data_IF_473637624216
#
_entry.id   IF_473637624216
#
_cell.length_a   1.000
_cell.length_b   1.000
_cell.length_c   1.000
_cell.angle_alpha   90.00
_cell.angle_beta   90.00
_cell.angle_gamma   90.00
#
_symmetry.space_group_name_H-M   'P 1'
#
loop_
_entity.id
_entity.type
_entity.pdbx_description
1 polymer ?
#
# COMPACT_ATOMS: atom_id res chain seq x y z
N UNK A 1 5.98 1.49 -36.61
CA UNK A 1 5.78 0.42 -35.29
C UNK A 1 4.18 -0.38 -35.37
N UNK A 2 4.72 -1.71 -34.71
CA UNK A 2 3.28 -2.29 -34.93
C UNK A 2 2.60 -2.39 -33.47
N UNK A 3 2.10 -1.21 -33.28
CA UNK A 3 0.68 -1.66 -32.29
C UNK A 3 0.56 -2.62 -31.67
N UNK A 4 1.43 -3.61 -31.24
CA UNK A 4 1.04 -4.80 -30.88
C UNK A 4 -0.10 -4.33 -29.45
N UNK A 5 -1.14 -5.00 -30.11
CA UNK A 5 -2.37 -5.65 -29.32
C UNK A 5 -1.57 -6.32 -28.21
N UNK A 6 -1.85 -5.78 -26.62
CA UNK A 6 -1.88 -6.42 -25.06
C UNK A 6 -3.19 -7.54 -25.52
N UNK A 7 -2.15 -8.84 -25.15
CA UNK A 7 -3.23 -10.00 -24.71
C UNK A 7 -2.65 -11.06 -23.60
N UNK A 8 -3.54 -11.55 -22.97
CA UNK A 8 -3.27 -12.71 -21.70
C UNK A 8 -1.80 -13.39 -22.43
N UNK A 9 -1.69 -13.73 -23.88
CA UNK A 9 -0.91 -14.63 -24.26
C UNK A 9 0.39 -14.14 -24.33
N UNK A 10 0.42 -12.37 -24.64
CA UNK A 10 1.63 -11.97 -24.56
C UNK A 10 2.06 -10.99 -23.68
N UNK A 11 1.19 -10.30 -22.49
CA UNK A 11 1.74 -10.17 -21.37
C UNK A 11 2.76 -10.67 -20.64
N UNK A 12 3.98 -9.90 -20.13
CA UNK A 12 5.01 -10.25 -19.36
C UNK A 12 3.98 -9.40 -18.05
N UNK A 13 4.67 -8.27 -18.12
CA UNK A 13 4.27 -7.22 -16.77
C UNK A 13 3.45 -6.31 -17.38
N UNK A 14 2.51 -5.97 -16.45
CA UNK A 14 2.31 -4.21 -16.53
C UNK A 14 3.34 -3.62 -15.92
N UNK A 15 3.47 -2.10 -16.49
CA UNK A 15 4.41 -0.90 -16.27
C UNK A 15 3.46 0.21 -15.99
N UNK A 16 3.84 0.78 -14.57
CA UNK A 16 3.12 1.37 -13.95
C UNK A 16 4.15 2.64 -14.24
N UNK A 17 4.02 3.87 -14.60
CA UNK A 17 5.20 5.12 -14.66
C UNK A 17 4.68 6.02 -13.53
N UNK A 18 5.75 6.49 -12.76
CA UNK A 18 5.89 7.43 -12.23
C UNK A 18 6.43 8.73 -12.61
N UNK A 19 6.24 9.39 -12.41
CA UNK A 19 6.66 11.00 -13.08
C UNK A 19 6.93 11.98 -11.50
N UNK A 20 7.81 12.42 -11.16
CA UNK A 20 8.48 12.70 -10.37
C UNK A 20 8.46 14.16 -9.61
N UNK A 21 8.09 14.92 -10.93
CA UNK A 21 7.27 15.78 -11.25
C UNK A 21 5.86 16.56 -10.83
N UNK A 22 5.13 15.37 -10.56
CA UNK A 22 3.67 14.86 -10.33
C UNK A 22 3.43 14.16 -8.93
N UNK A 23 4.51 13.20 -8.35
CA UNK A 23 3.97 12.89 -7.74
C UNK A 23 5.16 12.46 -7.21
N UNK A 24 5.83 12.50 -5.55
CA UNK A 24 7.46 12.75 -4.99
C UNK A 24 7.73 11.14 -4.31
N UNK A 25 7.64 10.30 -4.97
CA UNK A 25 8.07 9.01 -4.60
C UNK A 25 9.22 8.73 -3.81
N UNK A 26 10.56 9.17 -4.13
CA UNK A 26 11.85 10.00 -3.63
C UNK A 26 11.42 10.44 -2.04
N UNK A 27 10.41 11.10 -2.14
CA UNK A 27 10.04 11.46 -0.35
C UNK A 27 9.58 10.70 0.25
N UNK A 28 8.45 9.53 -0.03
CA UNK A 28 7.88 8.59 0.27
C UNK A 28 8.52 7.79 0.59
N UNK A 29 9.41 7.24 -0.18
CA UNK A 29 10.22 6.31 0.28
C UNK A 29 11.05 6.75 1.30
N UNK A 30 12.17 8.37 1.70
CA UNK A 30 12.25 8.84 2.58
C UNK A 30 11.91 8.54 3.99
N UNK A 31 10.34 9.04 3.80
CA UNK A 31 9.81 8.84 5.08
C UNK A 31 9.65 7.50 5.45
N UNK A 32 9.48 6.31 4.95
CA UNK A 32 9.95 4.86 5.08
C UNK A 32 9.28 4.20 4.35
N UNK A 33 8.15 4.40 3.37
CA UNK A 33 7.78 3.43 2.27
C UNK A 33 8.72 2.83 1.68
N UNK A 34 8.69 1.39 1.56
CA UNK A 34 8.75 -0.12 0.66
C UNK A 34 8.05 -0.51 -0.31
N UNK A 35 7.09 -0.06 0.18
CA UNK A 35 6.06 -0.86 -0.61
C UNK A 35 4.64 0.22 -1.88
N UNK A 36 4.23 0.05 -2.78
CA UNK A 36 3.24 0.93 -3.73
C UNK A 36 2.51 -0.11 -3.75
N UNK A 37 1.09 0.53 -3.22
CA UNK A 37 -0.17 -0.43 -3.08
C UNK A 37 -1.40 -0.33 -3.98
N UNK A 38 -1.37 0.83 -4.96
CA UNK A 38 -2.03 1.32 -5.79
C UNK A 38 -1.28 2.29 -6.34
N UNK A 39 -2.10 2.43 -7.78
CA UNK A 39 -0.76 3.53 -8.79
C UNK A 39 -2.43 3.67 -9.76
N UNK A 40 -2.47 5.49 -10.05
CA UNK A 40 -3.44 5.46 -10.74
C UNK A 40 -2.94 5.50 -12.47
N UNK A 41 -4.10 5.09 -13.28
CA UNK A 41 -4.51 4.09 -14.67
C UNK A 41 -4.95 5.14 -15.13
N UNK A 42 -4.64 5.02 -16.50
CA UNK A 42 -5.79 6.29 -17.86
C UNK A 42 -6.74 4.80 -17.97
N UNK A 43 -8.27 5.06 -17.75
CA UNK A 43 -9.37 4.45 -18.54
C UNK A 43 -9.08 3.99 -20.00
N UNK A 44 -8.91 2.90 -19.87
CA UNK A 44 -8.54 1.83 -21.41
C UNK A 44 -8.99 0.61 -21.55
N UNK A 45 -8.57 0.07 -22.63
CA UNK A 45 -8.73 -1.24 -23.08
C UNK A 45 -7.73 -2.30 -21.72
N UNK A 46 -6.57 -1.26 -21.78
CA UNK A 46 -5.40 -2.09 -20.90
C UNK A 46 -5.77 -2.24 -19.75
N UNK A 47 -6.06 -1.20 -19.00
CA UNK A 47 -6.12 -1.31 -17.67
C UNK A 47 -7.45 -1.74 -17.05
N UNK A 48 -8.80 -2.14 -17.92
CA UNK A 48 -9.77 -3.01 -17.98
C UNK A 48 -8.85 -4.85 -18.34
N UNK A 49 -7.82 -4.77 -18.45
CA UNK A 49 -7.64 -5.76 -18.47
C UNK A 49 -6.85 -6.32 -17.26
N UNK A 50 -6.29 -5.27 -16.29
CA UNK A 50 -5.72 -5.89 -15.53
C UNK A 50 -6.86 -6.26 -13.99
N UNK A 51 -6.11 -7.42 -13.85
CA UNK A 51 -7.01 -8.76 -12.96
C UNK A 51 -5.74 -8.96 -11.72
N UNK A 52 -5.70 -9.57 -10.36
CA UNK A 52 -5.44 -10.25 -9.69
C UNK A 52 -4.15 -10.97 -10.04
N UNK A 53 -2.72 -10.89 -9.54
CA UNK A 53 -1.80 -12.11 -9.88
C UNK A 53 -0.53 -12.01 -11.00
N UNK A 54 -0.68 -10.31 -11.67
CA UNK A 54 -0.39 -9.93 -12.84
C UNK A 54 1.02 -9.79 -12.39
N UNK A 55 2.45 -9.87 -12.96
CA UNK A 55 3.67 -9.06 -12.53
C UNK A 55 3.65 -7.82 -12.58
N UNK A 56 4.08 -6.52 -12.05
CA UNK A 56 3.80 -5.41 -12.15
C UNK A 56 5.51 -4.57 -11.67
N UNK A 57 5.69 -3.24 -12.61
CA UNK A 57 7.17 -3.26 -12.66
C UNK A 57 6.56 -1.43 -12.09
N UNK A 58 7.38 -0.25 -11.31
CA UNK A 58 7.25 0.99 -11.41
C UNK A 58 8.67 1.74 -12.15
N UNK A 59 8.41 2.53 -13.36
CA UNK A 59 8.92 3.06 -13.45
C UNK A 59 9.26 4.25 -13.27
N UNK A 60 9.96 4.63 -13.17
CA UNK A 60 10.38 6.07 -13.16
C UNK A 60 10.49 7.10 -14.17
N UNK A 61 9.92 7.89 -14.51
CA UNK A 61 10.14 8.64 -15.81
C UNK A 61 11.07 9.38 -15.95
N UNK A 62 11.99 9.93 -14.75
CA UNK A 62 12.79 10.65 -14.38
C UNK A 62 12.43 12.54 -13.67
N UNK A 63 13.03 12.75 -13.18
CA UNK A 63 12.89 14.27 -12.67
C UNK A 63 13.86 15.30 -13.83
N UNK A 64 13.93 16.53 -13.90
CA UNK A 64 14.56 17.48 -14.31
C UNK A 64 15.96 17.60 -13.68
N UNK A 65 16.21 17.41 -12.64
CA UNK A 65 17.43 17.69 -11.97
C UNK A 65 17.88 16.72 -11.84
N UNK A 66 17.78 15.41 -11.99
CA UNK A 66 18.67 14.34 -11.98
C UNK A 66 18.37 13.75 -10.48
N UNK A 67 17.85 13.61 -9.31
CA UNK A 67 17.38 13.35 -8.36
C UNK A 67 16.76 11.62 -7.83
N UNK A 68 15.71 11.93 -9.42
CA UNK A 68 14.84 10.38 -9.12
C UNK A 68 15.37 10.14 -10.89
N UNK A 69 16.69 9.31 -10.84
CA UNK A 69 17.13 8.50 -12.18
C UNK A 69 16.07 7.65 -12.69
N UNK A 70 15.58 8.26 -14.16
CA UNK A 70 14.36 7.38 -14.72
C UNK A 70 15.21 5.80 -14.96
N UNK A 71 14.27 4.70 -15.12
CA UNK A 71 14.15 3.66 -14.57
C UNK A 71 13.85 2.76 -14.29
N UNK A 72 13.98 1.54 -13.27
CA UNK A 72 13.03 0.78 -13.01
C UNK A 72 13.25 0.55 -11.25
N UNK A 73 12.42 1.07 -10.50
CA UNK A 73 12.29 1.30 -9.02
C UNK A 73 11.61 0.27 -8.41
N UNK A 74 10.46 -0.23 -8.77
CA UNK A 74 9.83 -1.50 -7.73
C UNK A 74 9.95 -2.67 -8.78
N UNK A 75 9.37 -3.60 -8.54
CA UNK A 75 8.92 -4.88 -9.04
C UNK A 75 7.88 -5.46 -7.58
N UNK A 76 6.87 -6.21 -8.68
CA UNK A 76 5.56 -7.01 -7.90
C UNK A 76 4.87 -7.53 -8.46
N UNK A 77 3.92 -6.87 -7.87
CA UNK A 77 2.17 -7.51 -8.64
C UNK A 77 0.89 -6.62 -8.64
N UNK A 78 -0.20 -6.94 -9.24
CA UNK A 78 -1.65 -6.23 -9.63
C UNK A 78 -1.85 -7.51 -8.35
N UNK A 79 -2.89 -6.94 -7.49
CA UNK A 79 -3.24 -7.63 -6.51
C UNK A 79 -5.24 -7.31 -6.58
N UNK A 80 -5.81 -6.66 -7.62
CA UNK A 80 -6.92 -6.84 -8.29
C UNK A 80 -7.24 -6.16 -9.37
N UNK A 81 -8.78 -5.42 -9.73
CA UNK A 81 -9.26 -5.09 -10.97
C UNK A 81 -8.94 -3.31 -10.87
N UNK A 82 -8.92 -2.47 -11.80
CA UNK A 82 -8.93 -1.36 -11.89
C UNK A 82 -10.34 -0.61 -11.41
N UNK A 83 -9.99 0.02 -10.51
CA UNK A 83 -11.70 0.49 -9.57
C UNK A 83 -11.39 2.16 -10.10
N UNK A 84 -12.44 2.85 -9.55
CA UNK A 84 -12.96 4.17 -9.54
C UNK A 84 -12.74 4.38 -8.74
N UNK A 85 -12.14 6.24 -9.06
CA UNK A 85 -12.05 6.95 -7.68
C UNK A 85 -12.43 8.46 -8.40
N UNK A 86 -12.87 9.74 -7.32
CA UNK A 86 -13.67 10.92 -7.49
C UNK A 86 -12.09 11.63 -7.17
N UNK A 87 -11.00 11.71 -7.71
CA UNK A 87 -10.08 12.45 -7.57
C UNK A 87 -9.21 12.28 -6.35
N UNK A 88 -7.86 12.63 -6.11
CA UNK A 88 -6.96 12.13 -5.15
C UNK A 88 -6.87 13.36 -4.71
N UNK A 89 -6.09 13.64 -3.34
CA UNK A 89 -5.38 14.64 -2.50
C UNK A 89 -5.09 14.43 -1.56
N UNK A 90 -3.43 15.32 -1.19
CA UNK A 90 -2.30 15.38 -0.21
C UNK A 90 -1.26 14.41 -0.16
N UNK A 91 -0.89 13.84 0.45
CA UNK A 91 0.09 12.62 0.50
C UNK A 91 1.28 13.64 -0.23
N UNK A 92 2.26 12.54 -1.51
CA UNK A 92 2.99 13.32 -1.65
C UNK A 92 2.71 13.61 -3.29
N UNK A 93 1.60 14.18 -3.58
CA UNK A 93 0.98 14.97 -4.70
C UNK A 93 1.91 16.20 -5.01
N UNK A 94 2.75 16.43 -5.66
CA UNK A 94 3.01 17.60 -6.11
C UNK A 94 2.61 18.61 -7.63
N UNK A 95 1.24 17.92 -7.90
CA UNK A 95 0.92 18.49 -8.54
C UNK A 95 -0.90 17.96 -8.44
N UNK A 96 -1.52 19.17 -7.32
CA UNK A 96 -2.84 18.67 -6.93
C UNK A 96 -3.79 18.68 -7.98
N UNK A 97 -3.96 19.67 -8.97
CA UNK A 97 -4.85 19.28 -10.15
C UNK A 97 -5.00 18.29 -10.86
N UNK A 98 -3.25 17.64 -11.44
CA UNK A 98 -3.46 16.28 -11.29
C UNK A 98 -4.03 15.33 -10.57
N UNK A 99 -3.74 15.22 -9.54
CA UNK A 99 -4.31 14.49 -8.20
C UNK A 99 -5.88 14.64 -8.44
N UNK A 100 -7.02 15.10 -8.23
CA UNK A 100 -7.77 15.86 -8.53
C UNK A 100 -8.86 15.43 -9.83
N UNK A 101 -7.60 15.10 -10.81
CA UNK A 101 -8.29 14.62 -12.33
C UNK A 101 -8.06 13.15 -12.13
N UNK A 102 -7.32 12.19 -11.54
CA UNK A 102 -7.45 10.86 -11.37
C UNK A 102 -8.69 10.29 -11.40
N UNK A 103 -9.03 9.31 -12.08
CA UNK A 103 -10.18 8.97 -12.01
C UNK A 103 -10.52 7.08 -11.81
N UNK A 104 -9.09 6.43 -12.18
CA UNK A 104 -8.96 5.25 -12.23
C UNK A 104 -7.93 4.33 -11.11
N UNK A 105 -7.87 3.99 -10.19
CA UNK A 105 -6.38 3.20 -9.49
C UNK A 105 -6.68 1.38 -10.03
N UNK A 106 -5.68 1.61 -9.62
CA UNK A 106 -5.48 -0.37 -10.19
C UNK A 106 -4.66 -0.45 -8.61
N UNK A 107 -5.01 -1.80 -7.45
CA UNK A 107 -4.26 -2.30 -6.40
C UNK A 107 -3.10 -2.84 -6.97
N UNK A 108 -1.96 -2.36 -6.61
CA UNK A 108 -0.58 -3.49 -6.49
C UNK A 108 -0.19 -3.53 -5.19
N UNK A 109 1.52 -4.47 -5.48
CA UNK A 109 1.65 -4.89 -4.75
C UNK A 109 3.68 -4.89 -4.83
N UNK A 110 3.79 -3.53 -5.07
CA UNK A 110 4.80 -3.26 -5.58
C UNK A 110 5.94 -3.16 -5.14
N UNK A 111 7.29 -4.04 -4.36
CA UNK A 111 8.05 -3.60 -3.76
C UNK A 111 9.50 -2.45 -4.28
N UNK A 112 9.08 -1.43 -3.34
CA UNK A 112 10.32 -0.77 -3.86
C UNK A 112 11.41 -0.94 -4.14
N UNK A 113 12.65 -0.82 -5.17
CA UNK A 113 14.11 -1.85 -4.77
C UNK A 113 15.17 -0.49 -4.11
N UNK A 114 15.72 -1.18 -3.23
CA UNK A 114 17.22 -0.35 -2.82
C UNK A 114 17.90 0.42 -3.85
N UNK A 115 18.77 1.41 -3.64
CA UNK A 115 19.51 1.91 -4.96
C UNK A 115 20.22 1.34 -5.76
N UNK A 116 20.70 0.32 -5.01
CA UNK A 116 21.63 -0.96 -6.08
C UNK A 116 21.12 -1.96 -6.63
N UNK A 117 19.61 -2.03 -6.51
CA UNK A 117 19.05 -2.89 -7.44
C UNK A 117 18.28 -2.47 -8.31
N UNK A 118 17.99 -0.75 -8.55
CA UNK A 118 17.18 0.23 -8.83
C UNK A 118 18.09 0.12 -10.95
N UNK A 119 17.35 -0.62 -11.70
CA UNK A 119 18.16 -0.32 -12.87
C UNK A 119 17.94 1.13 -13.69
N UNK A 120 18.51 1.73 -13.81
CA UNK A 120 18.64 2.92 -14.90
C UNK A 120 18.36 2.26 -16.33
N UNK A 121 17.75 3.47 -16.86
CA UNK A 121 17.27 3.40 -18.43
C UNK A 121 18.19 3.03 -19.18
N UNK A 122 19.35 4.06 -19.10
CA UNK A 122 20.41 3.41 -19.71
C UNK A 122 21.54 2.18 -20.11
N UNK A 123 20.82 1.43 -18.84
CA UNK A 123 21.57 -0.34 -18.37
C UNK A 123 20.49 -0.88 -18.67
N UNK A 124 19.34 -0.04 -19.16
CA UNK A 124 17.78 -1.40 -19.54
C UNK A 124 18.12 -1.22 -21.16
N UNK A 125 18.37 -0.09 -21.80
CA UNK A 125 18.57 0.27 -23.30
C UNK A 125 19.61 -0.28 -23.95
N UNK A 126 20.70 -0.73 -22.97
CA UNK A 126 21.71 -1.31 -24.04
C UNK A 126 22.09 -2.98 -24.10
N UNK A 127 20.48 -3.63 -23.45
CA UNK A 127 19.97 -4.70 -23.89
C UNK A 127 19.18 -5.08 -24.89
N UNK A 128 20.16 -5.24 -26.21
CA UNK A 128 18.78 -5.78 -27.65
C UNK A 128 17.23 -6.11 -27.75
N UNK A 129 17.33 -7.32 -26.86
CA UNK A 129 15.58 -7.80 -26.35
C UNK A 129 15.32 -6.77 -25.63
N UNK A 130 15.62 -5.54 -25.38
CA UNK A 130 14.85 -4.72 -24.44
C UNK A 130 15.01 -2.64 -24.98
N UNK A 131 15.53 -2.49 -26.11
CA UNK A 131 16.13 -1.29 -26.93
C UNK A 131 14.51 -1.10 -27.32
N UNK A 132 13.76 -1.87 -27.28
CA UNK A 132 12.74 -1.36 -27.83
C UNK A 132 11.09 -0.92 -26.63
N UNK A 133 11.11 -1.20 -25.71
CA UNK A 133 10.14 -1.64 -24.78
C UNK A 133 9.45 -0.24 -24.68
N UNK A 134 8.18 0.14 -24.60
CA UNK A 134 7.41 0.75 -24.81
C UNK A 134 7.61 2.36 -23.94
N UNK A 135 8.08 2.16 -22.99
CA UNK A 135 8.64 3.23 -21.82
C UNK A 135 9.59 3.94 -22.19
N UNK A 136 10.26 3.45 -23.60
CA UNK A 136 11.22 4.03 -24.12
C UNK A 136 10.88 4.78 -25.66
N UNK A 137 10.39 4.39 -26.39
CA UNK A 137 9.55 4.38 -27.74
C UNK A 137 8.36 5.06 -27.77
N UNK A 138 7.31 5.23 -26.71
CA UNK A 138 6.37 5.97 -26.28
C UNK A 138 6.10 6.51 -24.82
N UNK A 139 7.21 7.38 -24.34
CA UNK A 139 7.72 7.54 -23.21
C UNK A 139 6.41 8.99 -22.71
N UNK A 140 5.63 9.72 -23.53
CA UNK A 140 4.34 10.05 -23.41
C UNK A 140 3.05 9.16 -23.66
N UNK A 141 3.25 7.97 -23.92
CA UNK A 141 2.36 6.61 -23.93
C UNK A 141 0.84 6.79 -22.74
N UNK A 142 -0.08 6.54 -22.52
CA UNK A 142 -1.00 6.36 -21.26
C UNK A 142 0.03 5.28 -20.53
N UNK A 143 -0.81 5.72 -18.74
CA UNK A 143 -0.50 4.58 -17.87
C UNK A 143 -1.67 4.11 -18.08
N UNK A 144 -1.18 2.20 -17.91
CA UNK A 144 -0.16 1.47 -17.76
C UNK A 144 0.15 0.88 -19.37
N UNK A 145 1.17 1.23 -19.30
CA UNK A 145 2.14 0.94 -20.34
C UNK A 145 2.71 -0.91 -20.42
N UNK A 146 3.22 -1.61 -20.72
CA UNK A 146 3.53 -3.11 -20.56
C UNK A 146 5.04 -3.28 -21.10
N UNK A 147 5.28 -4.72 -20.47
CA UNK A 147 5.95 -5.29 -21.31
C UNK A 147 5.55 -6.85 -21.83
N UNK A 148 6.22 -7.42 -22.93
CA UNK A 148 5.68 -8.70 -23.51
C UNK A 148 6.79 -9.96 -22.54
N UNK A 149 6.07 -11.30 -22.67
CA UNK A 149 6.97 -11.83 -21.78
C UNK A 149 8.31 -12.46 -22.43
N UNK A 150 8.78 -12.34 -23.52
CA UNK A 150 10.07 -12.16 -24.03
C UNK A 150 10.85 -11.14 -23.61
N UNK A 151 10.69 -9.86 -23.30
CA UNK A 151 11.08 -9.03 -23.15
C UNK A 151 11.27 -8.91 -21.05
N UNK A 152 10.16 -9.37 -20.69
CA UNK A 152 10.51 -9.68 -19.21
C UNK A 152 11.45 -10.75 -18.77
N UNK A 153 11.52 -12.16 -19.95
CA UNK A 153 12.50 -12.78 -19.72
C UNK A 153 13.95 -12.15 -19.62
N UNK A 154 13.89 -11.58 -20.42
CA UNK A 154 15.31 -10.62 -20.82
C UNK A 154 15.87 -9.78 -19.53
N UNK A 155 14.48 -8.46 -19.31
CA UNK A 155 14.94 -8.47 -18.04
C UNK A 155 14.80 -9.04 -16.55
N UNK A 156 14.57 -10.19 -16.49
CA UNK A 156 14.63 -10.77 -14.87
C UNK A 156 15.88 -11.00 -14.64
N UNK A 157 16.92 -11.29 -15.32
CA UNK A 157 18.45 -11.72 -14.52
C UNK A 157 19.14 -10.37 -14.49
N UNK A 158 18.78 -9.24 -14.75
CA UNK A 158 19.12 -8.04 -14.22
C UNK A 158 18.55 -7.30 -13.14
N UNK A 159 17.38 -7.68 -12.33
CA UNK A 159 16.74 -7.70 -11.20
C UNK A 159 17.42 -8.42 -9.98
N UNK A 160 16.98 -8.20 -8.95
CA UNK A 160 16.47 -9.10 -7.57
C UNK A 160 15.38 -10.33 -8.27
N UNK A 161 15.55 -10.74 -7.24
CA UNK A 161 14.64 -12.26 -7.12
C UNK A 161 13.01 -11.72 -7.19
N UNK A 162 12.42 -11.56 -8.24
CA UNK A 162 10.55 -11.12 -7.50
C UNK A 162 10.12 -11.50 -6.68
N UNK A 163 9.39 -11.13 -5.98
CA UNK A 163 8.94 -11.11 -4.82
C UNK A 163 8.24 -12.17 -4.47
N UNK A 164 7.73 -12.87 -3.90
CA UNK A 164 6.51 -14.09 -3.76
C UNK A 164 5.70 -13.43 -4.02
N UNK A 165 4.44 -13.66 -4.28
CA UNK A 165 3.23 -13.39 -4.23
C UNK A 165 2.54 -13.30 -2.44
N UNK A 166 2.96 -13.69 -2.26
CA UNK A 166 2.58 -14.10 -0.69
C UNK A 166 3.90 -13.20 0.09
N UNK A 167 4.75 -12.75 0.05
CA UNK A 167 6.01 -11.76 -0.02
C UNK A 167 5.78 -10.56 0.05
N UNK A 168 4.50 -9.92 -0.47
CA UNK A 168 4.05 -8.47 -0.22
C UNK A 168 3.50 -8.50 0.43
N UNK A 169 3.25 -7.31 1.29
CA UNK A 169 2.12 -7.16 2.51
C UNK A 169 0.76 -7.32 1.02
N UNK A 170 -0.31 -7.50 0.93
CA UNK A 170 -1.41 -7.64 0.73
C UNK A 170 -2.47 -7.04 1.77
N UNK A 171 -1.87 -5.53 1.40
CA UNK A 171 -2.21 -4.34 2.55
C UNK A 171 -3.33 -3.81 1.71
N UNK A 172 -4.46 -3.38 1.98
CA UNK A 172 -5.77 -2.41 1.73
C UNK A 172 -5.50 -1.53 2.91
N UNK A 173 -4.85 -0.37 2.65
CA UNK A 173 -4.30 0.93 3.67
C UNK A 173 -3.67 2.16 2.82
N UNK A 174 -4.32 2.87 1.97
CA UNK A 174 -4.13 4.19 1.54
C UNK A 174 -3.98 5.53 2.85
N UNK A 175 -3.26 5.84 3.81
CA UNK A 175 -2.91 7.59 3.75
C UNK A 175 -3.86 8.67 3.66
N UNK A 176 -3.92 8.68 4.42
CA UNK A 176 -5.09 10.36 4.28
C UNK A 176 -5.56 11.02 5.55
N UNK A 177 -5.82 12.89 5.93
CA UNK A 177 -4.56 13.20 7.22
C UNK A 177 -4.63 12.44 8.16
N UNK A 178 -5.17 11.38 8.65
CA UNK A 178 -5.31 10.83 9.96
C UNK A 178 -4.90 9.19 9.99
N UNK A 179 -4.36 8.79 9.15
CA UNK A 179 -3.77 6.76 8.77
C UNK A 179 -4.47 6.98 7.41
N UNK A 180 -3.66 5.77 6.56
CA UNK A 180 -3.69 4.72 6.50
C UNK A 180 -5.00 3.76 6.43
N UNK A 181 -5.60 3.59 4.97
CA UNK A 181 -7.13 3.15 3.96
C UNK A 181 -6.77 3.23 2.66
N UNK A 182 -6.61 1.30 1.91
CA UNK A 182 -6.12 1.45 0.65
C UNK A 182 -7.74 0.88 -0.16
N UNK A 183 -8.34 1.80 -0.99
CA UNK A 183 -9.29 1.89 -1.85
C UNK A 183 -9.99 3.18 -1.73
N UNK A 184 -10.85 3.61 -2.31
CA UNK A 184 -11.76 5.03 -2.64
C UNK A 184 -11.90 4.95 -0.78
N UNK A 185 -12.01 6.33 -0.45
CA UNK A 185 -12.43 6.76 1.09
C UNK A 185 -13.34 6.01 1.69
N UNK A 186 -13.98 5.91 0.64
CA UNK A 186 -16.19 5.23 0.79
C UNK A 186 -15.78 4.22 1.13
N UNK A 187 -14.68 2.99 0.16
CA UNK A 187 -14.90 1.87 0.97
C UNK A 187 -14.14 1.31 2.13
N UNK A 188 -12.63 2.62 2.09
CA UNK A 188 -12.57 2.46 3.59
C UNK A 188 -13.39 2.64 4.68
N UNK A 189 -14.37 3.44 4.57
CA UNK A 189 -15.30 3.79 5.16
C UNK A 189 -15.95 2.49 5.57
N UNK A 190 -16.34 1.98 4.36
CA UNK A 190 -17.18 0.66 4.58
C UNK A 190 -16.27 -0.51 5.29
N UNK A 191 -15.27 -0.58 5.45
CA UNK A 191 -14.15 -1.69 5.61
C UNK A 191 -13.98 -1.11 7.38
N UNK A 192 -13.83 -0.04 7.61
CA UNK A 192 -13.82 0.03 8.97
C UNK A 192 -15.02 0.02 9.96
N UNK A 193 -16.23 0.78 9.15
CA UNK A 193 -17.71 0.27 9.57
C UNK A 193 -17.92 -0.90 9.67
N UNK A 194 -17.80 -1.71 8.55
CA UNK A 194 -18.10 -3.12 8.89
C UNK A 194 -17.08 -3.99 9.51
N UNK A 195 -16.22 -3.81 10.17
CA UNK A 195 -15.12 -3.95 11.00
C UNK A 195 -15.96 -3.71 12.56
N UNK A 196 -15.76 -2.20 12.76
CA UNK A 196 -16.45 -1.71 14.08
C UNK A 196 -17.79 -2.60 14.00
N UNK A 197 -18.51 -2.59 13.28
CA UNK A 197 -19.91 -3.31 13.35
C UNK A 197 -19.63 -5.24 13.85
N UNK A 198 -18.70 -5.83 12.98
CA UNK A 198 -18.39 -7.03 13.17
C UNK A 198 -17.88 -7.19 14.44
N UNK A 199 -16.52 -6.40 14.91
CA UNK A 199 -16.44 -6.19 16.49
C UNK A 199 -17.14 -6.25 17.66
N UNK A 200 -18.16 -5.78 17.35
CA UNK A 200 -19.05 -4.95 18.61
C UNK A 200 -20.31 -5.98 18.67
N UNK A 201 -20.58 -6.45 17.35
CA UNK A 201 -21.44 -8.11 17.29
C UNK A 201 -20.67 -8.91 17.89
N UNK A 202 -19.16 -9.54 17.60
CA UNK A 202 -18.66 -10.39 18.14
C UNK A 202 -18.43 -10.59 19.92
N UNK A 203 -18.42 -8.86 20.29
CA UNK A 203 -18.26 -8.94 21.66
C UNK A 203 -19.78 -8.98 22.54
N UNK A 204 -20.63 -8.26 21.63
CA UNK A 204 -21.83 -8.43 22.60
C UNK A 204 -22.71 -10.10 22.35
N UNK A 205 -21.90 -10.90 21.21
CA UNK A 205 -22.57 -11.88 21.38
C UNK A 205 -22.13 -12.90 22.04
N UNK A 206 -20.66 -13.16 21.35
CA UNK A 206 -19.44 -14.19 22.45
C UNK A 206 -19.38 -13.81 24.17
N UNK A 207 -19.85 -12.49 24.50
CA UNK A 207 -19.20 -12.42 25.59
C UNK A 207 -20.16 -11.53 26.64
N UNK A 208 -21.35 -11.26 25.91
CA UNK A 208 -22.26 -10.74 26.23
C UNK A 208 -22.09 -9.50 27.09
N UNK A 209 -20.59 -8.66 26.84
CA UNK A 209 -20.27 -7.88 26.77
C UNK A 209 -21.29 -6.09 26.47
N UNK A 210 -21.41 -5.14 27.39
CA UNK A 210 -21.69 -3.66 26.86
C UNK A 210 -20.02 -3.42 26.18
N UNK A 211 -20.65 -2.60 24.83
CA UNK A 211 -19.52 -2.24 24.22
C UNK A 211 -19.63 -0.65 23.76
N UNK A 212 -18.74 0.07 23.92
CA UNK A 212 -18.97 1.50 23.72
C UNK A 212 -17.65 2.22 22.66
N UNK A 213 -18.34 2.99 22.02
CA UNK A 213 -17.74 3.53 20.84
C UNK A 213 -17.26 4.61 21.10
N UNK A 214 -15.29 4.59 21.32
CA UNK A 214 -15.04 5.59 21.63
C UNK A 214 -14.28 5.81 20.53
N UNK A 215 -13.81 5.62 19.56
CA UNK A 215 -13.06 5.79 18.47
C UNK A 215 -12.65 7.25 17.51
N UNK A 216 -13.26 8.15 18.54
CA UNK A 216 -13.34 9.67 18.15
C UNK A 216 -12.83 10.61 18.84
N UNK A 217 -12.28 10.01 19.93
CA UNK A 217 -11.59 10.22 21.40
C UNK A 217 -9.96 10.36 21.68
N UNK A 218 -9.50 9.39 20.51
CA UNK A 218 -8.21 9.57 20.56
C UNK A 218 -7.41 8.72 21.42
N UNK A 219 -8.05 7.56 21.86
CA UNK A 219 -7.20 7.31 23.09
C UNK A 219 -6.58 6.18 22.61
N UNK A 220 -6.60 5.75 21.59
CA UNK A 220 -4.94 4.63 20.92
C UNK A 220 -5.72 3.14 21.55
N UNK A 221 -7.11 3.28 21.02
CA UNK A 221 -8.08 2.04 20.82
C UNK A 221 -9.31 2.60 20.49
N UNK A 222 -10.48 1.86 19.70
CA UNK A 222 -11.43 2.29 18.77
C UNK A 222 -12.72 2.11 20.29
N UNK A 223 -12.54 0.46 21.09
CA UNK A 223 -14.27 0.52 21.56
C UNK A 223 -13.60 -0.41 22.90
N UNK A 224 -14.16 0.37 23.64
CA UNK A 224 -14.26 0.31 25.80
C UNK A 224 -15.15 -0.76 25.89
N UNK A 225 -14.61 -2.12 25.99
CA UNK A 225 -15.71 -3.45 26.38
C UNK A 225 -15.77 -3.57 27.55
N UNK A 226 -17.43 -3.47 28.22
CA UNK A 226 -17.14 -4.31 29.47
C UNK A 226 -18.00 -5.48 29.65
N UNK A 227 -16.98 -6.18 29.99
CA UNK A 227 -18.01 -7.58 30.51
C UNK A 227 -19.46 -7.31 31.61
N UNK A 228 -20.14 -8.70 31.73
CA UNK A 228 -20.94 -8.95 32.64
C UNK A 228 -20.14 -8.82 34.36
N UNK A 229 -18.65 -9.43 34.44
CA UNK A 229 -17.95 -9.30 35.69
C UNK A 229 -17.32 -7.72 36.05
N UNK A 230 -17.49 -6.85 35.48
CA UNK A 230 -17.11 -5.61 35.30
C UNK A 230 -15.78 -5.43 34.74
N UNK A 231 -15.09 -6.69 34.31
CA UNK A 231 -13.90 -6.26 33.71
C UNK A 231 -13.78 -5.15 32.27
N UNK A 232 -12.73 -4.53 31.85
CA UNK A 232 -13.16 -3.72 30.92
C UNK A 232 -11.57 -3.80 30.24
N UNK A 233 -12.00 -4.27 28.46
CA UNK A 233 -10.87 -4.00 27.44
C UNK A 233 -11.28 -3.21 26.60
N UNK A 234 -9.56 -2.72 26.30
CA UNK A 234 -10.00 -1.49 25.36
C UNK A 234 -9.26 -2.23 24.33
N UNK A 235 -10.10 -2.25 22.86
CA UNK A 235 -9.93 -2.85 21.84
C UNK A 235 -9.71 -2.11 20.74
N UNK A 236 -8.69 -1.99 19.90
CA UNK A 236 -8.23 -1.30 18.92
C UNK A 236 -8.75 -2.08 17.47
N UNK A 237 -9.49 -1.69 16.86
CA UNK A 237 -10.33 -2.63 15.64
C UNK A 237 -9.26 -2.32 14.21
N UNK A 238 -9.14 -3.29 13.43
CA UNK A 238 -8.90 -3.32 12.17
C UNK A 238 -9.23 -3.78 11.12
N UNK A 239 -9.84 -3.73 10.07
CA UNK A 239 -10.56 -4.39 8.96
C UNK A 239 -9.58 -4.33 7.69
N UNK A 240 -9.56 -5.54 6.90
CA UNK A 240 -9.35 -5.85 5.96
C UNK A 240 -9.97 -6.52 5.04
N UNK A 241 -10.05 -6.19 3.47
CA UNK A 241 -11.29 -7.04 2.74
C UNK A 241 -10.66 -8.44 2.72
N UNK A 242 -9.07 -8.55 2.73
CA UNK A 242 -8.43 -9.92 2.48
C UNK A 242 -8.33 -10.70 3.53
N UNK A 243 -8.13 -11.90 2.87
CA UNK A 243 -8.03 -13.32 4.25
C UNK A 243 -7.25 -13.20 5.39
N UNK A 244 -5.63 -12.32 5.08
CA UNK A 244 -4.85 -12.53 6.11
C UNK A 244 -4.47 -11.32 6.63
N UNK A 245 -4.39 -11.59 8.12
CA UNK A 245 -4.58 -10.19 9.14
C UNK A 245 -3.41 -9.16 9.10
N UNK A 246 -3.03 -8.71 8.03
CA UNK A 246 -1.73 -7.99 8.35
C UNK A 246 -2.21 -6.32 7.80
N UNK A 247 -1.86 -5.65 9.39
CA UNK A 247 -2.78 -4.23 9.70
C UNK A 247 -1.41 -4.10 10.00
N UNK A 248 -1.74 -2.00 9.93
CA UNK A 248 -0.36 -1.60 9.90
C UNK A 248 -1.56 -0.82 12.11
N UNK A 249 -0.38 -0.14 12.26
CA UNK A 249 -0.98 0.30 14.01
C UNK A 249 0.07 1.97 14.20
N UNK A 250 -0.76 2.75 14.20
CA UNK A 250 -0.41 4.44 14.59
C UNK A 250 1.02 3.92 16.03
N UNK A 251 1.59 4.68 15.68
CA UNK A 251 2.56 5.27 17.01
C UNK A 251 1.92 5.42 18.31
N UNK A 252 0.89 5.65 18.35
CA UNK A 252 -0.12 6.01 19.24
C UNK A 252 -0.95 4.48 19.99
N UNK A 253 -1.49 3.59 19.17
CA UNK A 253 -2.03 2.72 19.49
C UNK A 253 -0.17 1.49 20.00
N UNK A 254 0.48 1.48 19.43
CA UNK A 254 2.02 0.76 19.60
C UNK A 254 2.05 1.36 21.14
N UNK A 255 2.00 2.98 21.43
CA UNK A 255 2.45 3.27 22.89
C UNK A 255 1.39 2.75 23.68
N UNK A 256 0.02 2.62 23.54
CA UNK A 256 -0.64 2.40 24.39
C UNK A 256 -0.97 0.68 24.84
N UNK A 257 -1.06 -0.06 23.75
CA UNK A 257 -0.17 -1.09 23.75
C UNK A 257 0.40 -2.12 24.68
N UNK A 258 1.63 -1.27 24.80
CA UNK A 258 2.84 -1.04 25.42
C UNK A 258 3.02 -0.72 26.95
N UNK A 259 1.40 0.04 27.26
CA UNK A 259 0.88 -0.03 29.19
C UNK A 259 -0.14 -0.23 29.21
N UNK A 260 -1.05 -0.26 28.71
CA UNK A 260 -2.51 -0.79 28.41
C UNK A 260 -2.67 -2.58 28.91
N UNK A 261 -2.60 -3.11 30.09
CA UNK A 261 -2.47 -4.90 30.05
C UNK A 261 -3.83 -5.38 29.74
N UNK A 262 -4.79 -4.08 29.54
CA UNK A 262 -5.85 -4.71 29.35
C UNK A 262 -6.72 -4.04 27.53
N UNK A 263 -5.54 -3.70 26.85
CA UNK A 263 -5.33 -3.59 25.16
C UNK A 263 -5.48 -4.97 24.91
N UNK A 264 -6.08 -4.89 23.57
CA UNK A 264 -5.82 -5.77 22.44
C UNK A 264 -6.12 -5.43 20.93
N UNK A 265 -5.85 -5.88 19.82
CA UNK A 265 -6.22 -6.06 18.98
C UNK A 265 -7.47 -6.79 18.27
N UNK A 266 -8.31 -6.30 17.87
CA UNK A 266 -9.40 -6.86 16.84
C UNK A 266 -8.93 -6.72 15.11
N UNK A 267 -9.19 -7.63 14.77
CA UNK A 267 -8.00 -7.67 12.91
C UNK A 267 -9.54 -8.55 12.89
N UNK A 268 -10.66 -7.86 11.61
CA UNK A 268 -11.71 -8.23 10.71
C UNK A 268 -10.88 -8.63 8.85
N UNK A 269 -10.90 -9.75 9.03
CA UNK A 269 -10.73 -10.53 7.54
C UNK A 269 -12.22 -10.66 6.77
N UNK A 270 -12.16 -10.59 5.63
CA UNK A 270 -13.04 -10.55 4.51
C UNK A 270 -13.81 -9.58 5.04
N UNK A 271 -13.59 -8.50 5.55
CA UNK A 271 -14.82 -7.52 5.96
C UNK A 271 -16.01 -6.82 5.41
N UNK A 272 -15.91 -7.05 4.17
CA UNK A 272 -16.86 -6.55 3.29
C UNK A 272 -17.78 -7.88 3.02
N UNK A 273 -17.01 -9.29 3.13
CA UNK A 273 -18.13 -10.25 2.90
C UNK A 273 -19.45 -10.85 3.59
N UNK A 274 -20.18 -11.31 2.96
CA UNK A 274 -21.33 -11.81 4.11
C UNK A 274 -20.87 -12.97 5.34
N UNK A 275 -20.30 -13.12 5.34
CA UNK A 275 -19.20 -13.78 7.02
C UNK A 275 -17.66 -13.28 7.25
N UNK A 276 -17.72 -11.61 7.55
CA UNK A 276 -16.39 -11.16 8.66
C UNK A 276 -15.92 -11.98 9.09
N UNK A 277 -14.74 -12.59 9.46
CA UNK A 277 -13.88 -13.24 10.48
C UNK A 277 -13.12 -12.11 10.96
N UNK A 278 -13.93 -12.32 12.55
CA UNK A 278 -13.07 -11.21 13.47
C UNK A 278 -11.86 -12.29 14.38
N UNK A 279 -10.69 -11.95 14.34
CA UNK A 279 -9.42 -12.63 15.02
C UNK A 279 -9.29 -11.88 16.44
N UNK A 280 -8.96 -12.11 17.44
CA UNK A 280 -8.25 -11.14 19.00
C UNK A 280 -7.20 -11.51 18.89
N UNK A 281 -6.13 -10.48 18.89
CA UNK A 281 -4.78 -10.63 19.75
C UNK A 281 -4.39 -9.84 20.40
N UNK A 282 -3.57 -10.31 21.95
CA UNK A 282 -3.52 -9.60 23.32
C UNK A 282 -1.88 -9.01 22.69
N UNK A 283 -1.61 -7.60 23.25
CA UNK A 283 -1.33 -6.74 23.10
C UNK A 283 0.44 -7.18 22.95
N UNK A 284 0.50 -8.14 23.39
CA UNK A 284 2.01 -9.06 23.66
C UNK A 284 2.11 -9.54 22.25
N UNK A 285 1.34 -10.58 21.87
CA UNK A 285 1.42 -10.99 20.38
C UNK A 285 1.41 -10.25 19.29
N UNK A 286 0.90 -8.66 19.29
CA UNK A 286 0.75 -7.76 18.64
C UNK A 286 2.86 -7.21 18.66
N UNK A 287 2.79 -6.65 19.38
CA UNK A 287 4.30 -6.04 19.68
C UNK A 287 5.12 -7.10 19.21
N UNK A 288 4.91 -8.61 19.61
CA UNK A 288 6.23 -9.07 19.00
C UNK A 288 6.79 -9.16 17.92
N UNK A 289 5.35 -9.05 16.97
CA UNK A 289 4.80 -8.75 15.64
C UNK A 289 5.12 -7.69 14.55
N UNK A 290 5.01 -6.13 15.37
CA UNK A 290 4.94 -5.44 15.03
C UNK A 290 6.70 -4.93 15.42
N UNK A 291 7.55 -4.67 14.25
CA UNK A 291 8.38 -4.15 13.99
C UNK A 291 8.56 -2.57 14.23
N UNK A 292 8.84 -1.88 15.31
CA UNK A 292 9.00 -0.55 15.33
C UNK A 292 9.47 0.51 13.79
N UNK A 293 8.70 1.11 13.02
CA UNK A 293 9.19 1.68 11.68
C UNK A 293 9.66 3.22 12.34
N UNK A 294 11.12 3.65 12.17
CA UNK A 294 11.86 4.77 12.32
C UNK A 294 11.19 6.06 13.22
N UNK A 295 12.03 5.61 14.07
CA UNK A 295 11.73 7.30 15.34
C UNK A 295 12.87 8.01 14.97
N UNK A 296 12.39 9.34 14.58
CA UNK A 296 13.13 10.22 13.96
C UNK A 296 13.53 11.21 15.31
N UNK A 297 14.71 11.63 15.48
CA UNK A 297 15.47 12.44 16.79
C UNK A 297 15.57 13.31 16.03
N UNK A 298 14.74 14.85 16.30
CA UNK A 298 15.83 16.19 15.93
C UNK A 298 16.01 16.87 17.03
N UNK A 299 17.42 16.72 17.36
CA UNK A 299 18.38 17.21 17.78
C UNK A 299 19.28 18.63 18.09
N UNK A 300 18.89 19.20 16.87
CA UNK A 300 19.31 20.39 16.71
C UNK A 300 19.74 21.90 17.43
N UNK A 301 18.55 21.57 18.65
CA UNK A 301 18.75 22.51 19.48
C UNK A 301 19.04 22.08 20.87
N UNK A 302 19.86 20.82 20.86
CA UNK A 302 19.98 20.72 22.21
C UNK A 302 22.05 20.48 22.34
N UNK A 303 22.02 20.88 23.28
CA UNK A 303 23.84 20.45 23.75
C UNK A 303 24.42 19.59 23.94
N UNK A 304 24.62 18.86 23.66
CA UNK A 304 25.01 17.83 23.62
C UNK A 304 26.18 17.58 24.45
N UNK A 305 26.64 16.44 25.35
CA UNK A 305 27.87 16.58 26.36
C UNK A 305 29.27 15.72 25.40
N UNK A 306 30.28 16.17 25.37
CA UNK A 306 31.38 15.15 25.13
C UNK A 306 32.77 15.32 26.66
N UNK A 307 33.32 14.05 26.62
CA UNK A 307 33.80 13.64 27.95
C UNK A 307 35.44 13.41 27.04
#
# INVERSE_FOLDING_TARGET
MINRAVTEDNLGAWVFKCNPDVYDLPAEIADGESFVEGWSVTDNYRSQMITAGQKAILWMSGDRNGYAPRGIWGIGWTTGDSYEVDGLSGGYWQDDDHAARVRHMVPTAIRILDEPDRLRADDVAVVPDLADLEVFTVPQGSNPSWISRAQLAALEPLLPPWPAPNDVPLTTVTLGPHGAAFGSPENNTLVEQAAMDAVTKYYETHWQAEVDDVHTYNMGWDLTVTTPAGEEWHVEVKGVSGSLPIVLLTANECRVAEHEDAWELAVVTHALSDEPEVTVYDADQVLRNSQPQTVRADLRGEDGWST
#
